data_IF_119705554294
#
_entry.id   IF_119705554294
#
_cell.length_a   1.000
_cell.length_b   1.000
_cell.length_c   1.000
_cell.angle_alpha   90.00
_cell.angle_beta   90.00
_cell.angle_gamma   90.00
#
_symmetry.space_group_name_H-M   'P 1'
#
loop_
_entity.id
_entity.type
_entity.pdbx_description
1 polymer ?
#
# COMPACT_ATOMS: atom_id res chain seq x y z
N UNK A 1 8.99 -1.66 -1.20
CA UNK A 1 7.79 -1.39 -0.01
C UNK A 1 8.13 -0.55 0.91
N UNK A 2 7.24 -0.26 2.29
CA UNK A 2 7.36 0.45 3.22
C UNK A 2 8.39 0.25 3.88
N UNK A 3 8.64 -0.61 3.84
CA UNK A 3 10.24 -0.79 5.18
C UNK A 3 11.60 -0.62 4.23
N UNK A 4 11.39 -0.57 2.93
CA UNK A 4 12.59 -0.39 2.17
C UNK A 4 13.11 1.01 2.99
N UNK A 5 14.90 0.16 3.41
CA UNK A 5 15.44 1.52 3.88
C UNK A 5 15.85 2.99 3.41
N UNK A 6 15.93 3.79 3.44
CA UNK A 6 16.60 5.23 3.21
C UNK A 6 17.74 5.22 3.43
N UNK A 7 17.83 5.41 5.12
CA UNK A 7 19.09 6.00 4.99
C UNK A 7 18.72 4.84 6.36
N UNK A 8 19.99 4.95 7.30
CA UNK A 8 20.09 3.49 8.36
C UNK A 8 19.17 4.04 9.66
N UNK A 9 18.20 3.10 10.13
CA UNK A 9 17.15 3.43 11.08
C UNK A 9 16.09 4.05 10.55
N UNK A 10 15.88 4.27 9.18
CA UNK A 10 14.59 5.03 8.44
C UNK A 10 14.01 4.28 7.43
N UNK A 11 12.41 4.33 7.00
CA UNK A 11 12.80 3.45 6.21
C UNK A 11 11.60 4.52 5.18
N UNK A 12 10.84 3.81 4.18
CA UNK A 12 10.16 4.36 3.47
C UNK A 12 8.91 4.97 4.19
N UNK A 13 8.19 4.13 4.72
CA UNK A 13 7.13 4.42 6.15
C UNK A 13 7.51 5.45 7.16
N UNK A 14 8.62 5.78 7.23
CA UNK A 14 8.90 6.69 8.16
C UNK A 14 9.18 8.30 7.27
N UNK A 15 9.30 8.20 5.90
CA UNK A 15 9.29 9.11 5.43
C UNK A 15 7.69 9.57 5.07
N UNK A 16 6.65 8.82 5.15
CA UNK A 16 5.63 8.82 4.45
C UNK A 16 5.00 9.59 5.58
N UNK A 17 4.71 8.93 7.04
CA UNK A 17 4.54 9.68 7.90
C UNK A 17 4.70 10.99 8.98
N UNK A 18 6.14 11.36 8.25
CA UNK A 18 6.31 12.90 8.50
C UNK A 18 5.93 13.80 7.56
N UNK A 19 5.77 13.21 5.87
CA UNK A 19 5.07 14.07 5.11
C UNK A 19 3.74 14.35 5.69
N UNK A 20 3.08 13.44 6.16
CA UNK A 20 1.83 14.09 7.31
C UNK A 20 0.55 13.80 5.98
N UNK A 21 0.42 13.36 4.46
CA UNK A 21 -0.20 13.16 3.50
C UNK A 21 -1.19 11.71 3.46
N UNK A 22 -2.51 11.93 3.41
CA UNK A 22 -3.15 11.02 2.90
C UNK A 22 -2.49 9.80 1.52
N UNK A 23 -2.48 8.76 1.88
CA UNK A 23 -1.97 7.52 0.85
C UNK A 23 -2.94 6.52 0.55
N UNK A 24 -2.49 6.29 -0.59
CA UNK A 24 -3.81 5.64 -2.05
C UNK A 24 -2.29 4.46 -1.53
N UNK A 25 -3.05 3.08 -1.91
CA UNK A 25 -2.63 2.14 -1.83
C UNK A 25 -2.32 1.33 -2.85
N UNK A 26 -1.65 0.76 -3.87
CA UNK A 26 -1.68 0.41 -5.29
C UNK A 26 -1.32 -0.31 -5.28
N UNK A 27 -2.00 -1.84 -4.95
CA UNK A 27 -1.29 -3.10 -4.97
C UNK A 27 -1.92 -4.49 -6.34
N UNK A 28 -1.54 -5.75 -6.37
CA UNK A 28 -1.75 -6.05 -7.58
C UNK A 28 -2.68 -7.60 -6.92
N UNK A 29 -3.42 -7.77 -7.71
CA UNK A 29 -3.97 -9.58 -7.51
C UNK A 29 -3.08 -11.16 -7.34
N UNK A 30 -1.84 -10.22 -8.38
CA UNK A 30 -1.21 -11.16 -8.52
C UNK A 30 -0.60 -12.50 -7.35
N UNK A 31 -0.35 -13.31 -7.34
CA UNK A 31 -0.07 -14.16 -5.90
C UNK A 31 0.45 -13.34 -4.79
N UNK A 32 0.17 -13.66 -3.74
CA UNK A 32 0.79 -13.08 -2.78
C UNK A 32 0.61 -11.61 -2.68
N UNK A 33 -0.35 -10.56 -3.54
CA UNK A 33 -0.48 -9.49 -3.59
C UNK A 33 -1.39 -9.28 -3.07
N UNK A 34 -2.27 -9.48 -3.02
CA UNK A 34 -3.47 -9.49 -1.68
C UNK A 34 -2.79 -8.82 0.03
N UNK A 35 -2.41 -10.25 0.27
CA UNK A 35 -1.21 -10.51 1.03
C UNK A 35 -0.33 -9.01 1.49
N UNK A 36 0.52 -9.03 0.08
CA UNK A 36 1.28 -7.55 0.42
C UNK A 36 0.44 -6.26 0.62
N UNK A 37 -0.62 -6.39 0.13
CA UNK A 37 -1.68 -5.00 0.40
C UNK A 37 -1.76 -4.82 1.79
N UNK A 38 -2.51 -5.64 2.51
CA UNK A 38 -2.50 -5.91 3.82
C UNK A 38 -1.50 -6.22 4.52
N UNK A 39 -0.42 -6.54 4.07
CA UNK A 39 0.57 -6.14 5.22
C UNK A 39 1.02 -4.68 5.80
N UNK A 40 0.91 -4.07 4.19
CA UNK A 40 1.15 -2.65 3.83
C UNK A 40 0.16 -1.98 4.53
N UNK A 41 -1.14 -2.26 4.42
CA UNK A 41 -1.99 -1.35 5.00
C UNK A 41 -1.92 -1.35 6.43
N UNK A 42 -1.46 -2.97 7.39
CA UNK A 42 -1.36 -2.86 8.80
C UNK A 42 0.24 -1.54 9.04
N UNK A 43 1.01 -2.19 8.01
CA UNK A 43 2.30 -1.19 8.67
C UNK A 43 2.15 0.51 8.87
N UNK A 44 1.49 0.84 7.57
CA UNK A 44 0.96 2.26 7.61
C UNK A 44 -0.25 2.64 8.49
N UNK A 45 -0.71 2.01 8.89
CA UNK A 45 -2.13 2.22 10.19
C UNK A 45 -1.33 1.94 11.76
N UNK A 46 0.04 1.51 11.55
CA UNK A 46 0.62 1.43 12.99
C UNK A 46 1.02 2.48 13.05
N UNK A 47 1.42 3.25 12.65
CA UNK A 47 2.13 4.47 12.61
C UNK A 47 1.26 5.95 12.08
N UNK A 48 -0.36 5.73 11.84
CA UNK A 48 -1.47 6.84 12.31
C UNK A 48 -1.10 7.43 10.42
N UNK A 49 -1.00 6.63 10.02
CA UNK A 49 -0.78 7.39 8.25
C UNK A 49 -2.57 6.90 8.18
N UNK A 50 -3.21 8.26 7.28
CA UNK A 50 -4.53 7.99 6.72
C UNK A 50 -4.60 7.77 5.21
N UNK A 51 -5.65 6.84 4.89
CA UNK A 51 -5.50 6.24 3.93
C UNK A 51 -6.91 6.57 3.37
N UNK A 52 -6.58 6.75 1.51
CA UNK A 52 -7.14 7.49 0.87
C UNK A 52 -8.09 6.36 0.13
N UNK A 53 -7.60 5.31 0.51
CA UNK A 53 -8.16 3.83 -0.63
C UNK A 53 -7.26 3.06 -0.84
N UNK A 54 -7.51 1.65 -1.32
CA UNK A 54 -6.96 0.80 -2.20
C UNK A 54 -7.12 0.74 -3.07
N UNK A 55 -6.28 0.46 -4.14
CA UNK A 55 -6.75 0.24 -5.55
C UNK A 55 -5.78 -1.40 -5.55
N UNK A 56 -6.29 -2.18 -6.27
CA UNK A 56 -5.68 -3.50 -6.64
C UNK A 56 -5.83 -3.38 -8.10
N UNK A 57 -4.43 -4.11 -8.76
CA UNK A 57 -4.85 -3.87 -10.19
C UNK A 57 -4.35 -5.32 -10.67
N UNK A 58 -5.48 -5.59 -12.08
CA UNK A 58 -5.24 -7.24 -12.46
C UNK A 58 -3.79 -6.97 -13.84
N UNK A 59 -2.60 -7.01 -13.30
CA UNK A 59 -1.63 -6.87 -13.81
C UNK A 59 -1.47 -7.87 -15.23
N UNK A 60 -1.81 -9.39 -15.13
CA UNK A 60 -1.58 -9.87 -16.05
C UNK A 60 -2.59 -10.26 -17.09
N UNK A 61 -3.67 -9.83 -17.04
CA UNK A 61 -5.01 -9.60 -17.77
C UNK A 61 -5.24 -9.08 -19.01
N UNK A 62 -5.37 -7.08 -17.73
CA UNK A 62 -6.21 -6.42 -19.08
C UNK A 62 -5.62 -5.15 -17.86
N UNK A 63 -4.85 -4.80 -16.89
CA UNK A 63 -4.72 -3.89 -16.38
C UNK A 63 -5.83 -3.05 -16.14
N UNK A 64 -7.09 -3.98 -15.73
CA UNK A 64 -8.22 -3.26 -14.90
C UNK A 64 -8.03 -3.08 -13.54
N UNK A 65 -8.16 -1.67 -13.01
CA UNK A 65 -7.92 -1.14 -11.40
C UNK A 65 -9.31 -1.56 -11.39
N UNK A 66 -9.21 -2.15 -9.89
CA UNK A 66 -10.47 -2.75 -8.98
C UNK A 66 -10.04 -1.42 -8.05
N UNK A 67 -11.20 -0.96 -7.24
CA UNK A 67 -11.14 -0.60 -5.81
C UNK A 67 -11.59 -1.85 -4.73
N UNK A 68 -10.90 -1.58 -3.70
CA UNK A 68 -11.63 -2.58 -2.78
C UNK A 68 -12.76 -2.60 -2.42
N UNK A 69 -14.10 -2.30 -2.81
CA UNK A 69 -15.34 -2.13 -3.19
C UNK A 69 -16.09 -2.65 -3.67
N UNK A 70 -14.97 -2.87 -5.07
CA UNK A 70 -15.48 -3.54 -6.08
C UNK A 70 -14.96 -4.71 -5.80
N UNK A 71 -14.38 -5.27 -4.94
CA UNK A 71 -14.01 -6.75 -4.90
C UNK A 71 -14.94 -7.18 -4.06
N UNK A 72 -16.17 -6.82 -3.87
CA UNK A 72 -17.08 -7.62 -2.72
C UNK A 72 -18.32 -8.19 -3.94
#
# INVERSE_FOLDING_TARGET
GVFTPLIPQQTIRDLVSLLNVPCLIVGSTHLGGVNHCLLTLEALQQVGIRLSGIILNESDCKNQTITTRQQQ
#
